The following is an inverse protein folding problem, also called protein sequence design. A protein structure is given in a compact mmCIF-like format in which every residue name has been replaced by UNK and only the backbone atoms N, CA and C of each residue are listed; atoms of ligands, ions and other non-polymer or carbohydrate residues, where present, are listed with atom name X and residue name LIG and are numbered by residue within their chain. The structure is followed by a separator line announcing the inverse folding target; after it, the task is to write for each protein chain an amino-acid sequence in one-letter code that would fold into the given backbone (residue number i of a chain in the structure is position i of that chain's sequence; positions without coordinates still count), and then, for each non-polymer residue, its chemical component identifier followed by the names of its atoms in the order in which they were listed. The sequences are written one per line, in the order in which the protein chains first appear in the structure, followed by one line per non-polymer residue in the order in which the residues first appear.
data_IF_662267943028
#
_entry.id   IF_662267943028
#
_cell.length_a   1.000
_cell.length_b   1.000
_cell.length_c   1.000
_cell.angle_alpha   90.00
_cell.angle_beta   90.00
_cell.angle_gamma   90.00
#
_symmetry.space_group_name_H-M   'P 1'
#
loop_
_entity.id
_entity.type
_entity.pdbx_description
1 polymer ?
#
# COMPACT_ATOMS: atom_id res chain seq x y z
N UNK A 1 -13.57 -9.80 3.82
CA UNK A 1 -13.42 -9.86 5.93
C UNK A 1 -12.83 -10.97 6.05
N UNK A 2 -12.16 -12.07 5.52
CA UNK A 2 -11.36 -13.41 6.12
C UNK A 2 -10.02 -12.77 5.51
N UNK A 3 -9.99 -12.19 4.16
CA UNK A 3 -9.04 -12.04 3.44
C UNK A 3 -8.30 -10.97 4.06
N UNK A 4 -9.00 -9.83 4.09
CA UNK A 4 -8.66 -8.66 4.83
C UNK A 4 -7.97 -9.00 5.88
N UNK A 5 -8.46 -9.91 6.74
CA UNK A 5 -7.86 -10.20 7.81
C UNK A 5 -6.67 -10.45 8.01
N UNK A 6 -6.36 -11.86 7.08
CA UNK A 6 -4.95 -12.50 6.92
C UNK A 6 -4.04 -11.59 6.13
N UNK A 7 -4.79 -10.53 5.03
CA UNK A 7 -3.79 -9.40 4.66
C UNK A 7 -2.84 -8.27 5.60
N UNK A 8 -4.04 -8.35 6.69
CA UNK A 8 -3.70 -7.57 7.89
C UNK A 8 -2.70 -7.98 9.27
N UNK A 9 -2.85 -9.18 8.74
CA UNK A 9 -1.54 -10.18 10.18
C UNK A 9 -0.28 -10.00 9.22
N UNK A 10 -0.21 -10.66 8.12
CA UNK A 10 0.98 -10.71 7.05
C UNK A 10 1.56 -9.28 7.00
N UNK A 11 1.23 -7.83 6.80
CA UNK A 11 1.05 -6.68 6.55
C UNK A 11 1.88 -6.28 8.05
N UNK A 12 1.09 -6.86 9.61
CA UNK A 12 1.82 -6.58 10.85
C UNK A 12 2.91 -7.14 10.91
N UNK A 13 3.04 -8.36 10.33
CA UNK A 13 4.44 -9.34 10.54
C UNK A 13 5.21 -8.71 9.40
N UNK A 14 5.02 -8.04 8.58
CA UNK A 14 6.23 -7.63 8.24
C UNK A 14 6.67 -5.68 8.42
N UNK A 15 5.91 -5.50 9.38
CA UNK A 15 5.83 -3.90 10.08
C UNK A 15 6.91 -4.49 11.41
N UNK A 16 6.78 -5.24 11.59
CA UNK A 16 8.00 -6.08 12.64
C UNK A 16 8.71 -7.11 11.81
N UNK A 17 9.01 -7.57 11.37
CA UNK A 17 10.25 -8.03 10.23
C UNK A 17 10.98 -6.82 10.04
N UNK A 18 10.48 -5.75 9.37
CA UNK A 18 11.19 -4.47 9.13
C UNK A 18 11.79 -3.01 10.12
N UNK A 19 10.88 -3.65 11.46
CA UNK A 19 11.05 -1.98 12.29
C UNK A 19 12.37 -1.28 12.12
N UNK A 20 13.89 -2.37 12.32
CA UNK A 20 15.26 -2.09 12.57
C UNK A 20 15.65 -1.60 10.99
N UNK A 21 15.31 -2.14 10.00
CA UNK A 21 15.64 -1.95 9.11
C UNK A 21 15.43 -0.23 8.11
N UNK A 22 14.26 0.02 8.35
CA UNK A 22 13.78 0.77 7.55
C UNK A 22 12.32 1.53 8.26
N UNK A 23 12.37 2.58 9.55
CA UNK A 23 10.89 2.92 9.67
C UNK A 23 9.93 3.29 9.35
N UNK A 24 10.15 4.31 8.39
CA UNK A 24 9.20 4.93 6.67
C UNK A 24 8.73 3.63 6.61
N UNK A 25 9.20 2.42 5.78
CA UNK A 25 8.99 1.48 5.16
C UNK A 25 8.02 0.39 6.33
N UNK A 26 8.20 0.62 7.38
CA UNK A 26 7.91 -0.37 8.66
C UNK A 26 6.08 0.49 8.92
N UNK A 27 6.53 1.76 8.52
CA UNK A 27 4.92 2.52 9.27
C UNK A 27 4.01 2.19 8.06
N UNK A 28 4.37 2.15 6.20
CA UNK A 28 3.69 1.90 5.75
C UNK A 28 3.41 0.41 5.51
N UNK A 29 3.76 -0.89 5.92
CA UNK A 29 3.32 -1.66 6.65
C UNK A 29 2.41 -1.91 7.61
N UNK A 30 2.85 -1.36 8.77
CA UNK A 30 1.61 -0.90 9.77
C UNK A 30 0.20 -0.39 9.00
N UNK A 31 0.59 0.55 8.47
CA UNK A 31 -0.97 1.54 8.00
C UNK A 31 -1.65 0.68 7.07
N UNK A 32 -1.11 -0.23 6.36
CA UNK A 32 -1.72 -0.86 5.34
C UNK A 32 -2.18 -2.06 6.52
N UNK A 33 -1.68 -2.76 7.24
CA UNK A 33 -2.16 -3.58 8.45
C UNK A 33 -3.33 -3.12 8.97
N UNK A 34 -3.70 -1.97 9.56
CA UNK A 34 -4.47 -1.26 10.19
C UNK A 34 -5.79 -0.88 9.23
N UNK A 35 -5.49 -0.80 7.75
CA UNK A 35 -6.22 -0.24 6.55
C UNK A 35 -6.98 -1.55 6.65
N UNK A 36 -6.35 -2.70 6.22
CA UNK A 36 -7.04 -4.04 6.14
C UNK A 36 -7.89 -4.64 7.43
N UNK A 37 -7.48 -4.30 8.51
CA UNK A 37 -8.67 -4.60 10.07
C UNK A 37 -9.53 -3.77 9.40
N UNK A 38 -9.67 -2.64 9.52
CA UNK A 38 -10.67 -1.58 9.65
C UNK A 38 -11.73 -2.11 7.76
N UNK A 39 -11.07 -2.32 7.29
CA UNK A 39 -11.86 -2.70 5.90
C UNK A 39 -12.29 -3.77 5.98
N UNK A 40 -11.89 -5.12 6.81
CA UNK A 40 -12.63 -6.10 7.32
C UNK A 40 -13.29 -6.24 8.28
N UNK A 41 -13.72 -5.59 8.82
CA UNK A 41 -14.92 -5.19 9.80
C UNK A 41 -16.01 -4.45 9.02
N UNK A 42 -15.70 -3.44 8.33
CA UNK A 42 -16.62 -3.18 7.24
C UNK A 42 -17.27 -4.24 6.35
N UNK A 43 -16.40 -4.97 5.31
CA UNK A 43 -16.58 -5.73 4.82
C UNK A 43 -17.45 -7.58 5.34
N UNK A 44 -17.28 -7.14 6.31
CA UNK A 44 -17.47 -8.16 6.90
C UNK A 44 -19.41 -7.60 7.88
N UNK A 45 -19.85 -6.81 7.51
CA UNK A 45 -20.92 -5.96 8.41
C UNK A 45 -21.05 -6.09 9.70
N UNK A 46 -19.84 -6.18 10.32
CA UNK A 46 -19.57 -5.99 11.67
C UNK A 46 -19.93 -4.64 12.33
N UNK A 47 -19.09 -3.53 11.52
CA UNK A 47 -19.19 -2.29 11.94
C UNK A 47 -19.99 -1.41 10.44
N UNK A 48 -20.73 -1.71 9.84
CA UNK A 48 -21.66 -1.09 8.10
C UNK A 48 -21.20 0.00 8.27
N UNK A 49 -20.93 1.26 9.03
CA UNK A 49 -21.07 2.37 9.13
C UNK A 49 -19.78 3.04 8.46
N UNK A 50 -20.41 4.10 7.10
CA UNK A 50 -19.37 4.81 6.35
C UNK A 50 -18.39 5.20 6.81
N UNK A 51 -18.11 5.53 8.22
CA UNK A 51 -17.13 6.15 9.04
C UNK A 51 -15.99 5.21 8.76
N UNK A 52 -16.29 3.82 8.70
CA UNK A 52 -15.05 2.62 8.58
C UNK A 52 -14.60 2.71 7.59
N UNK A 53 -15.37 2.58 6.48
CA UNK A 53 -14.97 2.63 5.60
C UNK A 53 -14.08 3.59 4.71
N UNK A 54 -14.38 5.24 5.64
CA UNK A 54 -13.50 5.92 5.02
C UNK A 54 -12.31 6.14 5.77
N UNK A 55 -12.47 5.54 6.98
CA UNK A 55 -10.89 5.55 8.10
C UNK A 55 -10.27 4.02 7.61
N UNK A 56 -10.79 3.34 6.94
CA UNK A 56 -9.64 2.21 6.07
C UNK A 56 -9.49 3.28 4.69
N UNK A 57 -9.76 3.68 4.02
CA UNK A 57 -9.50 5.25 3.35
C UNK A 57 -8.15 5.59 3.51
N UNK A 58 -8.49 6.29 4.37
CA UNK A 58 -7.33 7.52 5.57
C UNK A 58 -6.34 6.38 5.98
N UNK A 59 -6.77 5.50 6.43
CA UNK A 59 -5.14 4.62 7.09
C UNK A 59 -4.21 4.17 5.67
N UNK A 60 -4.69 3.64 4.56
CA UNK A 60 -4.12 3.19 3.44
C UNK A 60 -3.34 4.51 2.52
N UNK A 61 -4.24 5.69 2.91
CA UNK A 61 -3.77 7.12 2.09
C UNK A 61 -2.21 7.33 2.82
N UNK A 62 -2.21 7.00 4.33
CA UNK A 62 -1.44 7.46 5.31
C UNK A 62 -0.12 6.36 5.08
N UNK A 63 -0.89 5.07 4.14
CA UNK A 63 0.16 4.10 4.22
C UNK A 63 1.32 5.00 2.84
N UNK A 64 0.29 5.09 1.93
CA UNK A 64 1.05 5.44 0.91
C UNK A 64 1.93 7.09 0.61
N UNK A 65 1.75 7.81 1.52
CA UNK A 65 2.41 8.74 2.13
C UNK A 65 3.88 8.30 2.19
N UNK A 66 3.61 7.24 3.72
CA UNK A 66 4.70 6.47 3.97
C UNK A 66 5.57 5.65 3.53
N UNK A 67 5.45 4.82 2.22
CA UNK A 67 5.89 4.55 1.27
C UNK A 67 6.89 5.33 0.24
N UNK A 68 6.40 6.51 -0.26
CA UNK A 68 7.00 7.67 -0.72
C UNK A 68 8.06 8.06 -0.35
N UNK A 69 7.57 8.39 0.58
CA UNK A 69 8.48 8.93 2.09
C UNK A 69 10.25 8.06 2.30
N UNK A 70 9.54 7.24 2.32
CA UNK A 70 10.66 5.88 2.52
C UNK A 70 11.26 5.76 1.31
N UNK A 71 10.74 5.55 0.20
CA UNK A 71 11.68 5.50 -1.75
C UNK A 71 12.32 6.58 -1.74
N UNK A 72 12.07 8.13 -1.23
CA UNK A 72 12.73 9.36 -1.82
C UNK A 72 13.54 9.60 -0.47
N UNK A 73 13.54 8.78 0.66
CA UNK A 73 14.44 9.49 2.30
C UNK A 73 15.93 10.22 2.06
N UNK A 74 16.90 9.68 0.77
CA UNK A 74 18.11 10.31 0.45
C UNK A 74 18.18 11.74 -0.52
N UNK A 75 16.64 11.48 -1.59
CA UNK A 75 16.78 12.05 -2.12
C UNK A 75 15.30 13.60 -2.02
N UNK A 76 15.17 13.34 -0.50
CA UNK A 76 13.69 14.29 -0.35
C UNK A 76 14.39 15.39 -0.58
N UNK A 77 13.22 16.62 -1.08
CA UNK A 77 13.43 17.92 -1.13
C UNK A 77 12.71 18.42 -0.25
N UNK A 78 12.29 19.24 0.41
CA UNK A 78 11.14 19.93 1.41
C UNK A 78 9.77 20.03 0.14
N UNK A 79 9.95 20.36 -1.54
CA UNK A 79 8.81 20.57 -2.23
C UNK A 79 8.49 18.93 -2.35
N UNK A 80 8.68 18.38 -2.77
CA UNK A 80 8.58 16.75 -3.00
C UNK A 80 8.02 16.24 -1.82
N UNK A 81 8.52 16.30 -0.10
CA UNK A 81 7.65 16.10 1.10
C UNK A 81 6.62 16.66 0.91
N UNK A 82 5.93 18.22 0.98
CA UNK A 82 5.02 18.66 1.02
C UNK A 82 4.52 18.50 -0.25
N UNK A 83 4.69 18.05 -1.73
CA UNK A 83 3.68 17.36 -2.16
C UNK A 83 3.19 15.64 -1.67
N UNK A 84 4.14 15.35 -1.10
CA UNK A 84 3.73 13.80 -1.07
C UNK A 84 2.42 14.06 0.18
N UNK A 85 3.07 15.08 0.91
CA UNK A 85 1.73 15.33 2.16
C UNK A 85 0.64 15.86 1.86
N UNK A 86 0.23 16.65 0.76
CA UNK A 86 -0.76 17.42 0.31
C UNK A 86 -1.14 16.29 -0.81
N UNK A 87 -0.82 16.11 -1.85
CA UNK A 87 -1.88 15.00 -2.75
C UNK A 87 -2.63 13.85 -2.16
N UNK A 88 -2.13 13.25 -1.38
CA UNK A 88 -2.69 12.03 -1.06
C UNK A 88 -4.04 12.36 -0.31
N UNK A 89 -4.02 13.71 0.77
CA UNK A 89 -5.36 14.28 1.55
C UNK A 89 -6.08 14.48 0.34
N UNK A 90 -5.72 15.05 -0.39
CA UNK A 90 -6.43 15.77 -1.81
C UNK A 90 -7.23 14.64 -2.46
N UNK A 91 -6.48 13.02 -2.98
CA UNK A 91 -7.16 12.43 -3.07
C UNK A 91 -8.05 11.74 -2.40
N UNK A 92 -7.99 11.77 -1.13
CA UNK A 92 -8.47 10.78 0.16
C UNK A 92 -9.85 11.62 0.34
N UNK A 93 -9.63 13.55 0.04
CA UNK A 93 -11.06 14.23 0.25
C UNK A 93 -11.58 14.40 -0.83
N UNK A 94 -11.11 13.69 -2.27
CA UNK A 94 -12.12 13.38 -3.44
C UNK A 94 -12.94 12.37 -3.38
N UNK A 95 -12.13 11.32 -2.70
CA UNK A 95 -12.88 10.24 -2.54
C UNK A 95 -14.10 9.74 -1.64
N UNK A 96 -14.05 10.63 -0.52
CA UNK A 96 -15.22 10.78 0.38
C UNK A 96 -16.35 11.62 -0.04
N UNK A 97 -15.67 12.90 -0.36
CA UNK A 97 -16.46 13.91 -1.20
C UNK A 97 -17.81 13.16 -2.50
N UNK A 98 -17.09 12.32 -3.36
CA UNK A 98 -17.37 11.41 -4.44
C UNK A 98 -17.97 10.15 -4.23
N UNK A 99 -17.93 9.93 -2.84
CA UNK A 99 -17.92 8.29 -2.23
C UNK A 99 -17.57 7.41 -3.22
N UNK A 100 -16.41 7.35 -4.10
CA UNK A 100 -15.88 6.93 -5.15
C UNK A 100 -14.29 6.16 -4.76
N UNK A 101 -14.38 5.08 -4.47
CA UNK A 101 -13.08 4.46 -4.46
C UNK A 101 -11.39 4.48 -5.22
N UNK A 102 -11.96 5.14 -6.43
CA UNK A 102 -11.14 5.30 -7.52
C UNK A 102 -10.27 6.30 -7.31
N UNK A 103 -10.29 7.54 -6.58
CA UNK A 103 -9.37 8.55 -6.16
C UNK A 103 -8.59 7.49 -5.73
N UNK A 104 -8.56 6.66 -4.57
CA UNK A 104 -7.71 5.73 -3.43
C UNK A 104 -6.57 4.68 -4.42
N UNK A 105 -7.65 4.52 -5.58
CA UNK A 105 -6.95 3.80 -6.60
C UNK A 105 -5.83 4.15 -7.69
N UNK A 106 -6.30 6.27 -7.73
CA UNK A 106 -5.51 6.70 -8.53
C UNK A 106 -4.05 7.08 -7.70
N UNK A 107 -4.00 7.43 -6.33
CA UNK A 107 -3.51 7.78 -5.48
C UNK A 107 -2.44 6.67 -5.46
N UNK A 108 -2.94 5.70 -5.15
CA UNK A 108 -1.95 4.32 -5.06
C UNK A 108 -1.11 3.95 -6.23
N UNK A 109 -2.20 4.52 -7.52
CA UNK A 109 -0.90 4.02 -8.78
C UNK A 109 -0.22 5.57 -9.19
N UNK A 110 -0.41 7.00 -8.69
CA UNK A 110 0.72 7.90 -8.88
C UNK A 110 1.70 7.54 -7.38
N UNK A 111 1.69 6.60 -6.25
CA UNK A 111 2.41 6.73 -5.54
C UNK A 111 3.53 5.29 -5.20
N UNK A 112 2.43 4.61 -5.80
CA UNK A 112 3.98 3.34 -6.14
C UNK A 112 4.05 3.25 -6.87
N UNK A 113 3.47 3.18 -8.07
CA UNK A 113 3.83 3.23 -9.75
C UNK A 113 4.59 4.43 -10.16
N UNK A 114 4.44 5.58 -9.96
CA UNK A 114 4.52 6.86 -10.27
C UNK A 114 6.01 6.81 -9.43
N UNK A 115 5.60 7.31 -8.69
CA UNK A 115 7.06 7.73 -7.46
C UNK A 115 7.66 6.86 -6.97
N UNK A 116 7.43 5.35 -6.42
CA UNK A 116 8.51 4.76 -5.73
C UNK A 116 8.60 4.00 -7.39
N UNK A 117 7.63 3.24 -8.03
CA UNK A 117 9.02 2.27 -9.49
C UNK A 117 9.12 2.98 -10.17
N UNK A 118 8.70 4.51 -11.21
CA UNK A 118 9.12 4.84 -12.31
C UNK A 118 10.32 5.80 -11.41
N UNK A 119 10.26 6.23 -10.54
CA UNK A 119 11.15 7.43 -9.42
C UNK A 119 12.59 6.15 -9.09
N UNK A 120 12.29 5.27 -8.83
CA UNK A 120 13.79 4.26 -8.52
C UNK A 120 14.51 4.16 -9.83
N UNK A 121 13.50 3.42 -11.08
CA UNK A 121 13.93 3.01 -12.41
C UNK A 121 14.41 4.07 -13.02
N UNK A 122 14.46 5.57 -12.86
CA UNK A 122 14.89 6.66 -13.63
C UNK A 122 15.76 7.74 -13.10
N UNK A 123 15.49 7.81 -11.74
CA UNK A 123 16.16 9.10 -10.85
C UNK A 123 16.51 8.68 -9.65
N UNK A 124 16.39 7.75 -8.53
CA UNK A 124 16.45 7.05 -7.52
C UNK A 124 17.77 5.97 -8.01
N UNK A 125 17.87 5.13 -8.48
CA UNK A 125 18.67 3.85 -9.06
C UNK A 125 19.14 3.21 -7.32
N UNK A 126 19.05 3.82 -6.28
CA UNK A 126 19.32 2.91 -5.10
C UNK A 126 18.81 1.82 -4.48
N UNK A 127 17.52 1.67 -4.40
CA UNK A 127 16.38 1.09 -4.03
C UNK A 127 16.41 -0.16 -4.60
N UNK A 128 16.11 -1.12 -3.89
CA UNK A 128 16.32 -2.63 -4.18
C UNK A 128 15.49 -2.81 -5.41
N UNK A 129 16.01 -3.79 -6.62
CA UNK A 129 15.02 -3.75 -7.76
C UNK A 129 13.71 -4.91 -6.95
N UNK A 130 13.53 -5.57 -5.90
CA UNK A 130 12.45 -6.70 -5.65
C UNK A 130 11.18 -5.29 -4.86
N UNK A 131 11.79 -3.69 -4.29
CA UNK A 131 10.49 -2.91 -4.03
C UNK A 131 10.09 -3.08 -5.27
N UNK A 132 10.57 -2.76 -6.89
CA UNK A 132 9.91 -2.31 -7.58
C UNK A 132 9.06 -3.88 -8.18
N UNK A 133 9.77 -5.19 -8.29
CA UNK A 133 9.42 -5.93 -8.44
C UNK A 133 7.45 -6.16 -7.50
N UNK A 134 7.43 -6.00 -6.61
CA UNK A 134 6.41 -6.17 -5.32
C UNK A 134 5.37 -4.88 -6.08
N UNK A 135 5.81 -4.21 -6.21
CA UNK A 135 4.98 -2.57 -6.56
C UNK A 135 4.56 -3.26 -8.57
N UNK A 136 5.23 -4.15 -9.25
CA UNK A 136 4.90 -4.62 -10.27
C UNK A 136 3.79 -6.01 -10.17
N UNK A 137 4.04 -6.60 -9.01
CA UNK A 137 3.09 -7.89 -8.41
C UNK A 137 1.73 -6.83 -8.05
N UNK A 138 1.66 -5.89 -7.51
CA UNK A 138 0.45 -5.30 -6.90
C UNK A 138 -0.30 -4.65 -7.90
N UNK A 139 -0.05 -3.91 -9.36
CA UNK A 139 -0.56 -4.07 -10.58
C UNK A 139 -1.64 -4.76 -10.44
N UNK A 140 -1.21 -6.26 -10.02
CA UNK A 140 -1.68 -7.47 -10.81
C UNK A 140 -3.61 -7.35 -9.80
N UNK A 141 -3.13 -6.98 -8.35
CA UNK A 141 -4.24 -6.80 -7.47
C UNK A 141 -5.18 -5.97 -8.12
N UNK A 142 -4.53 -4.71 -8.16
CA UNK A 142 -5.55 -3.60 -9.45
C UNK A 142 -6.18 -4.17 -9.87
N UNK A 143 -5.45 -4.98 -11.11
CA UNK A 143 -6.47 -5.32 -12.28
C UNK A 143 -7.00 -6.49 -11.96
N UNK A 144 -7.16 -7.34 -11.06
CA UNK A 144 -8.39 -7.83 -10.59
C UNK A 144 -9.41 -7.85 -9.85
N UNK A 145 -9.29 -6.48 -9.09
CA UNK A 145 -10.23 -5.44 -8.51
C UNK A 145 -10.88 -4.86 -9.75
N UNK A 146 -10.61 -4.15 -10.05
CA UNK A 146 -11.02 -3.16 -11.47
C UNK A 146 -12.19 -4.02 -12.40
N UNK A 147 -11.21 -5.53 -12.52
CA UNK A 147 -11.97 -5.80 -13.76
C UNK A 147 -13.09 -6.92 -12.70
N UNK A 148 -13.57 -7.02 -11.54
CA UNK A 148 -14.23 -8.02 -10.97
C UNK A 148 -13.85 -9.19 -11.16
N UNK A 149 -12.73 -9.98 -11.58
CA UNK A 149 -12.52 -11.32 -11.87
C UNK A 149 -12.70 -12.01 -10.43
N UNK A 150 -13.81 -12.89 -10.69
CA UNK A 150 -14.22 -13.95 -9.57
C UNK A 150 -13.83 -15.26 -9.98
N UNK A 151 -13.20 -16.23 -9.13
CA UNK A 151 -12.28 -17.49 -9.33
C UNK A 151 -13.61 -18.23 -9.03
N UNK A 152 -14.01 -17.82 -7.95
CA UNK A 152 -15.29 -18.93 -6.83
C UNK A 152 -15.85 -17.98 -5.74
N UNK A 153 -17.61 -17.73 -6.59
CA UNK A 153 -18.17 -16.67 -5.83
C UNK A 153 -18.28 -16.71 -4.08
N UNK A 154 -17.78 -18.12 -3.55
CA UNK A 154 -17.64 -18.08 -2.31
C UNK A 154 -17.01 -18.10 -1.54
N UNK A 155 -15.62 -18.61 -2.15
CA UNK A 155 -14.53 -18.53 -1.53
C UNK A 155 -13.23 -17.32 -2.18
N UNK A 156 -13.71 -17.67 -3.50
CA UNK A 156 -12.14 -16.67 -4.58
C UNK A 156 -12.97 -15.76 -5.15
N UNK A 157 -13.49 -14.56 -4.44
CA UNK A 157 -14.08 -13.30 -4.94
C UNK A 157 -12.78 -12.62 -5.30
N UNK A 158 -13.02 -11.32 -6.00
CA UNK A 158 -12.11 -10.53 -7.02
C UNK A 158 -11.26 -9.71 -5.67
N UNK A 159 -12.11 -9.36 -4.58
CA UNK A 159 -11.29 -8.73 -3.45
C UNK A 159 -10.09 -9.66 -3.22
N UNK A 160 -10.81 -10.94 -2.69
CA UNK A 160 -9.92 -11.81 -2.04
C UNK A 160 -8.41 -12.63 -2.88
N UNK A 161 -8.74 -12.89 -4.15
CA UNK A 161 -7.58 -12.91 -5.01
C UNK A 161 -6.76 -11.34 -4.85
N UNK A 162 -7.24 -10.17 -4.85
CA UNK A 162 -6.74 -9.10 -4.99
C UNK A 162 -5.81 -8.79 -3.45
N UNK A 163 -6.48 -9.12 -1.92
CA UNK A 163 -6.27 -9.23 -0.88
C UNK A 163 -4.53 -10.70 -1.09
N UNK A 164 -4.74 -11.38 -2.32
CA UNK A 164 -3.55 -12.41 -1.58
C UNK A 164 -2.33 -12.09 -2.78
N UNK A 165 -2.94 -11.36 -3.61
CA UNK A 165 -1.62 -10.87 -4.58
C UNK A 165 -0.90 -9.42 -4.16
N UNK A 166 -1.84 -8.84 -3.08
CA UNK A 166 -1.68 -7.85 -2.33
C UNK A 166 -0.22 -8.33 -1.15
N UNK A 167 -0.54 -9.78 -0.76
CA UNK A 167 0.33 -10.48 0.28
C UNK A 167 1.35 -10.76 0.05
N UNK A 168 1.45 -10.94 -1.38
CA UNK A 168 2.79 -11.53 -2.67
C UNK A 168 3.48 -10.42 -2.79
N UNK A 169 3.01 -9.13 -3.45
CA UNK A 169 3.52 -7.97 -3.09
C UNK A 169 4.55 -7.44 -2.04
N UNK A 170 3.78 -7.81 -1.06
CA UNK A 170 4.10 -6.66 0.19
C UNK A 170 5.43 -7.54 0.43
N UNK A 171 5.34 -9.03 0.99
CA UNK A 171 6.70 -9.94 1.07
C UNK A 171 7.37 -9.86 0.03
N UNK A 172 7.33 -9.92 -1.16
CA UNK A 172 8.34 -8.94 -2.10
C UNK A 172 9.45 -7.84 -2.05
N UNK A 173 8.43 -6.60 -1.72
CA UNK A 173 8.43 -5.59 -1.13
C UNK A 173 9.29 -5.44 0.59
N UNK A 174 8.73 -6.01 0.91
CA UNK A 174 9.97 -6.09 2.81
C UNK A 174 11.10 -6.75 2.31
N UNK A 175 11.15 -8.27 1.34
CA UNK A 175 12.44 -8.25 0.93
C UNK A 175 13.55 -7.46 0.55
N UNK A 176 12.48 -6.57 -0.13
CA UNK A 176 13.47 -5.56 -0.87
C UNK A 176 13.82 -4.52 0.03
N UNK A 177 13.06 -4.08 1.25
CA UNK A 177 13.46 -3.20 2.39
C UNK A 177 14.83 -3.92 3.17
N UNK A 178 14.71 -5.16 2.83
CA UNK A 178 16.14 -5.77 3.93
C UNK A 178 17.41 -5.64 3.07
N UNK A 179 17.06 -5.98 1.76
CA UNK A 179 18.36 -6.02 1.15
C UNK A 179 18.71 -4.34 0.83
N UNK A 180 17.79 -3.30 0.61
CA UNK A 180 18.31 -2.26 0.84
C UNK A 180 18.74 -1.88 2.11
N UNK A 181 18.51 -1.44 2.65
CA UNK A 181 19.34 -1.57 4.32
C UNK A 181 20.75 -1.76 4.74
N UNK A 182 20.58 -3.33 4.16
CA UNK A 182 22.44 -3.93 3.74
C UNK A 182 23.37 -2.81 3.11
N UNK A 183 22.86 -2.69 1.57
CA UNK A 183 23.95 -1.76 0.75
C UNK A 183 23.88 -0.73 1.57
N UNK A 184 23.05 0.18 2.36
CA UNK A 184 23.18 1.33 3.04
C UNK A 184 24.05 1.68 4.07
N UNK A 185 24.87 -0.03 4.75
CA UNK A 185 25.40 0.16 5.82
C UNK A 185 26.92 -0.30 5.08
N UNK A 186 26.76 -0.34 4.02
CA UNK A 186 28.34 -0.41 3.03
C UNK A 186 28.48 0.49 2.79
#
# INVERSE_FOLDING_TARGET
MISDLILSAFAFSFFLINWQQSKLWSLFFLFIGLSAVIGGLYHGEVLPDEVFRFSSWTLLSVSLIFAQLAAFEVAMTKWLRLFFLVKSPIFLVLSIYYVSFNFIVIDTAISLFGFVFLGNLFYLKSLSRWINYGILVSILSVFFIVNKIIIDPEYLTYNDIGHYISIISLMIISKGVHEDSKKRKV
#
